data_IF_205289104368
#
_entry.id   IF_205289104368
#
_cell.length_a   1.000
_cell.length_b   1.000
_cell.length_c   1.000
_cell.angle_alpha   90.00
_cell.angle_beta   90.00
_cell.angle_gamma   90.00
#
_symmetry.space_group_name_H-M   'P 1'
#
loop_
_entity.id
_entity.type
_entity.pdbx_description
1 polymer ?
#
# COMPACT_ATOMS: atom_id res chain seq x y z
N UNK A 1 -52.69 -11.69 49.01
CA UNK A 1 -51.97 -11.61 47.58
C UNK A 1 -51.28 -10.88 47.49
N UNK A 2 -50.52 -9.23 48.15
CA UNK A 2 -50.10 -8.20 48.14
C UNK A 2 -48.38 -8.52 47.91
N UNK A 3 -48.39 -9.54 48.78
CA UNK A 3 -46.81 -10.39 49.44
C UNK A 3 -45.77 -10.60 47.53
N UNK A 4 -46.50 -11.42 46.94
CA UNK A 4 -46.00 -11.30 45.58
C UNK A 4 -45.52 -10.58 44.25
N UNK A 5 -46.17 -9.53 44.24
CA UNK A 5 -46.23 -8.15 43.39
C UNK A 5 -45.22 -7.50 44.11
N UNK A 6 -44.61 -7.58 45.32
CA UNK A 6 -43.59 -6.56 45.26
C UNK A 6 -42.40 -7.33 45.25
N UNK A 7 -42.19 -9.44 45.43
CA UNK A 7 -41.19 -9.58 45.41
C UNK A 7 -40.43 -9.89 43.86
N UNK A 8 -41.78 -9.89 42.90
CA UNK A 8 -41.21 -9.47 41.37
C UNK A 8 -40.85 -7.73 40.94
N UNK A 9 -41.25 -7.03 41.92
CA UNK A 9 -40.62 -6.14 41.57
C UNK A 9 -39.02 -5.45 42.19
N UNK A 10 -39.02 -6.18 43.16
CA UNK A 10 -37.33 -5.69 43.70
C UNK A 10 -36.49 -6.66 42.75
N UNK A 11 -36.83 -8.09 42.18
CA UNK A 11 -36.25 -8.36 41.36
C UNK A 11 -36.01 -7.49 40.03
N UNK A 12 -36.75 -6.89 39.30
CA UNK A 12 -36.93 -5.92 38.36
C UNK A 12 -35.50 -4.56 38.71
N UNK A 13 -35.78 -4.38 39.98
CA UNK A 13 -34.66 -3.20 40.65
C UNK A 13 -33.42 -3.16 40.34
N UNK A 14 -33.32 -4.90 40.69
CA UNK A 14 -31.65 -4.81 41.51
C UNK A 14 -30.94 -6.25 40.04
N UNK A 15 -32.18 -6.31 38.93
CA UNK A 15 -31.53 -7.26 37.47
C UNK A 15 -30.55 -6.19 36.77
N UNK A 16 -30.68 -5.08 37.05
CA UNK A 16 -30.01 -4.25 36.19
C UNK A 16 -28.13 -3.81 36.30
N UNK A 17 -28.47 -4.59 38.21
CA UNK A 17 -27.13 -3.93 38.69
C UNK A 17 -26.50 -5.73 38.42
N UNK A 18 -26.98 -6.50 38.98
CA UNK A 18 -27.03 -7.83 38.83
C UNK A 18 -26.12 -7.95 37.00
N UNK A 19 -26.88 -7.73 36.51
CA UNK A 19 -26.25 -8.17 34.68
C UNK A 19 -25.48 -7.10 34.43
N UNK A 20 -24.89 -6.16 35.22
CA UNK A 20 -24.11 -4.96 34.83
C UNK A 20 -22.42 -4.74 33.97
N UNK A 21 -22.18 -6.58 34.81
CA UNK A 21 -20.87 -6.63 34.28
C UNK A 21 -20.74 -7.13 32.65
N UNK A 22 -22.25 -7.79 32.49
CA UNK A 22 -22.41 -8.55 31.15
C UNK A 22 -22.93 -7.43 30.38
N UNK A 23 -23.74 -6.74 30.44
CA UNK A 23 -24.42 -5.50 30.20
C UNK A 23 -23.22 -4.69 29.47
N UNK A 24 -21.91 -4.27 30.20
CA UNK A 24 -20.75 -3.41 30.15
C UNK A 24 -19.68 -4.01 29.05
N UNK A 25 -19.57 -5.24 29.41
CA UNK A 25 -18.81 -6.20 28.52
C UNK A 25 -19.72 -6.50 26.90
N UNK A 26 -21.24 -6.28 27.12
CA UNK A 26 -21.04 -6.43 25.45
C UNK A 26 -21.41 -5.07 24.58
N UNK A 27 -21.01 -3.90 25.76
CA UNK A 27 -21.44 -2.44 25.17
C UNK A 27 -19.93 -1.84 24.60
N UNK A 28 -19.32 -2.62 25.68
CA UNK A 28 -17.52 -2.13 25.04
C UNK A 28 -16.84 -2.83 23.51
N UNK A 29 -17.74 -4.90 23.61
CA UNK A 29 -17.55 -5.20 22.94
C UNK A 29 -18.22 -4.56 21.46
N UNK A 30 -19.75 -4.33 21.58
CA UNK A 30 -20.41 -3.60 20.84
C UNK A 30 -19.73 -2.24 20.19
N UNK A 31 -19.02 -1.49 20.72
CA UNK A 31 -18.57 0.18 20.54
C UNK A 31 -17.18 -0.54 19.58
N UNK A 32 -16.23 -1.43 20.74
CA UNK A 32 -15.01 -1.61 19.92
C UNK A 32 -15.06 -2.17 18.67
N UNK A 33 -16.11 -2.79 18.37
CA UNK A 33 -16.55 -3.54 16.74
C UNK A 33 -16.61 -2.64 15.94
N UNK A 34 -17.89 -1.85 16.27
CA UNK A 34 -18.09 -0.63 14.99
C UNK A 34 -17.38 0.49 15.00
N UNK A 35 -16.38 0.45 15.85
CA UNK A 35 -15.12 1.84 15.72
C UNK A 35 -14.26 1.06 15.15
N UNK A 36 -13.87 -0.36 15.57
CA UNK A 36 -12.73 -0.97 14.87
C UNK A 36 -12.91 -1.04 13.11
N UNK A 37 -14.32 -1.50 12.94
CA UNK A 37 -14.82 -1.97 11.43
C UNK A 37 -14.42 -0.35 10.40
N UNK A 38 -14.97 0.85 11.30
CA UNK A 38 -15.31 2.04 10.79
C UNK A 38 -13.83 2.78 10.11
N UNK A 39 -12.62 2.68 12.25
CA UNK A 39 -11.48 3.16 11.88
C UNK A 39 -10.36 2.03 10.62
N UNK A 40 -10.56 0.63 10.75
CA UNK A 40 -9.89 -0.35 9.61
C UNK A 40 -10.76 -0.03 8.18
N UNK A 41 -11.83 0.35 8.05
CA UNK A 41 -12.14 1.17 6.82
C UNK A 41 -11.04 2.18 6.27
N UNK A 42 -11.01 3.13 6.88
CA UNK A 42 -10.29 4.62 6.80
C UNK A 42 -9.14 3.86 6.73
N UNK A 43 -8.10 3.48 7.74
CA UNK A 43 -6.94 3.16 7.63
C UNK A 43 -6.56 2.43 6.55
N UNK A 44 -7.34 1.52 5.75
CA UNK A 44 -6.74 0.74 4.65
C UNK A 44 -6.94 1.18 3.56
N UNK A 45 -7.94 2.54 3.43
CA UNK A 45 -8.42 3.25 2.29
C UNK A 45 -6.98 4.25 1.90
N UNK A 46 -6.77 4.82 3.21
CA UNK A 46 -5.13 5.78 3.20
C UNK A 46 -4.12 4.92 3.13
N UNK A 47 -3.85 3.79 3.20
CA UNK A 47 -2.93 3.06 3.10
C UNK A 47 -3.02 2.44 2.22
N UNK A 48 -3.69 2.22 1.40
CA UNK A 48 -4.01 1.42 0.07
C UNK A 48 -3.27 2.70 -0.67
N UNK A 49 -4.41 4.18 -0.90
CA UNK A 49 -3.67 4.92 -1.65
C UNK A 49 -2.38 5.17 -1.87
N UNK A 50 -2.11 5.69 -0.25
CA UNK A 50 -0.35 5.91 -0.46
C UNK A 50 0.48 4.97 -0.93
N UNK A 51 0.21 3.84 -0.94
CA UNK A 51 1.31 2.83 -1.26
C UNK A 51 1.00 2.62 -2.83
N UNK A 52 -0.01 2.46 -2.98
CA UNK A 52 -0.73 2.57 -4.47
C UNK A 52 0.27 4.05 -5.46
N UNK A 53 0.51 5.10 -4.73
CA UNK A 53 0.83 5.82 -5.30
C UNK A 53 2.08 6.22 -5.26
N UNK A 54 3.02 5.40 -4.34
CA UNK A 54 4.25 5.49 -4.03
C UNK A 54 4.94 4.45 -5.11
N UNK A 55 4.28 2.56 -5.68
CA UNK A 55 4.34 2.12 -6.50
C UNK A 55 4.50 2.54 -7.95
N UNK A 56 3.31 3.46 -7.92
CA UNK A 56 2.87 3.85 -9.43
C UNK A 56 3.56 4.59 -9.89
N UNK A 57 4.81 5.77 -8.85
CA UNK A 57 5.04 6.82 -9.44
C UNK A 57 6.36 6.54 -9.65
N UNK A 58 7.29 5.22 -8.90
CA UNK A 58 8.10 4.56 -9.16
C UNK A 58 8.59 4.02 -10.81
N UNK A 59 7.59 3.04 -10.96
CA UNK A 59 6.90 2.77 -12.25
C UNK A 59 6.86 3.49 -13.34
N UNK A 60 6.01 4.76 -13.39
CA UNK A 60 5.72 5.64 -14.18
C UNK A 60 6.97 6.27 -14.38
N UNK A 61 8.22 6.47 -13.57
CA UNK A 61 9.44 7.03 -13.33
C UNK A 61 10.39 5.80 -14.80
N UNK A 62 10.30 4.96 -14.33
CA UNK A 62 11.36 3.79 -14.65
C UNK A 62 10.47 3.40 -16.39
N UNK A 63 8.91 4.10 -16.76
CA UNK A 63 8.83 3.45 -18.00
C UNK A 63 9.28 5.21 -18.42
N UNK A 64 9.19 6.05 -17.90
CA UNK A 64 9.36 7.25 -18.99
C UNK A 64 11.00 7.37 -19.24
N UNK A 65 12.01 6.30 -18.55
CA UNK A 65 13.10 6.65 -18.88
C UNK A 65 13.30 5.33 -19.72
N UNK A 66 12.41 4.03 -19.63
CA UNK A 66 12.57 3.02 -21.14
C UNK A 66 12.11 4.06 -22.37
N UNK A 67 11.23 4.79 -22.49
CA UNK A 67 11.07 4.97 -23.67
C UNK A 67 11.77 6.32 -24.22
N UNK A 68 12.59 6.92 -23.58
CA UNK A 68 13.56 7.82 -23.44
C UNK A 68 15.21 7.69 -24.24
N UNK A 69 15.24 6.48 -23.32
CA UNK A 69 16.70 5.92 -24.03
C UNK A 69 15.70 4.84 -25.06
N UNK A 70 14.76 4.20 -25.12
CA UNK A 70 14.05 3.59 -26.53
C UNK A 70 14.57 4.61 -27.61
N UNK A 71 13.91 5.66 -27.35
CA UNK A 71 13.72 6.81 -28.50
C UNK A 71 15.32 7.44 -28.92
N UNK A 72 16.35 7.80 -28.13
CA UNK A 72 17.51 7.65 -28.14
C UNK A 72 18.36 6.51 -29.03
N UNK A 73 17.80 5.37 -29.09
CA UNK A 73 18.56 4.38 -29.55
C UNK A 73 18.37 4.33 -30.61
N UNK A 74 17.00 4.55 -31.38
CA UNK A 74 16.23 4.95 -32.25
C UNK A 74 17.41 6.18 -33.57
N UNK A 75 17.31 6.64 -33.03
CA UNK A 75 17.66 8.30 -33.24
C UNK A 75 19.71 7.76 -33.42
N UNK A 76 20.16 7.00 -32.85
CA UNK A 76 21.54 6.99 -32.91
C UNK A 76 21.90 5.36 -32.57
N UNK A 77 21.61 4.45 -33.33
CA UNK A 77 21.63 2.72 -32.91
C UNK A 77 23.14 2.38 -32.84
N UNK A 78 23.82 3.05 -33.17
CA UNK A 78 25.52 2.89 -32.88
C UNK A 78 26.28 2.82 -31.52
N UNK A 79 25.57 4.34 -31.23
CA UNK A 79 26.17 4.79 -29.99
C UNK A 79 26.17 4.02 -29.00
N UNK A 80 25.00 3.24 -28.75
CA UNK A 80 24.54 1.97 -27.39
C UNK A 80 25.14 0.67 -27.93
N UNK A 81 25.89 -0.28 -26.52
CA UNK A 81 25.89 -1.42 -26.57
C UNK A 81 25.01 -2.13 -27.01
N UNK A 82 25.42 -3.37 -27.79
CA UNK A 82 24.06 -4.44 -27.54
C UNK A 82 23.61 -5.01 -26.12
N UNK A 83 24.58 -5.21 -25.33
CA UNK A 83 24.02 -5.29 -23.59
C UNK A 83 23.54 -4.59 -23.12
N UNK A 84 23.16 -3.14 -23.62
CA UNK A 84 22.82 -2.25 -22.54
C UNK A 84 21.06 -1.92 -23.57
N UNK A 85 21.27 -1.88 -24.48
CA UNK A 85 20.02 -2.16 -25.52
C UNK A 85 18.86 -3.60 -24.64
N UNK A 86 20.16 -4.68 -24.75
CA UNK A 86 18.92 -5.51 -24.20
C UNK A 86 18.76 -5.45 -22.47
N UNK A 87 19.12 -4.73 -21.90
CA UNK A 87 19.00 -4.61 -20.84
C UNK A 87 17.68 -3.59 -20.35
N UNK A 88 17.63 -2.81 -21.21
CA UNK A 88 16.78 -1.31 -21.30
C UNK A 88 14.98 -2.66 -21.56
N UNK A 89 15.43 -3.73 -22.79
CA UNK A 89 14.21 -4.13 -23.27
C UNK A 89 13.55 -5.42 -22.29
N UNK A 90 14.61 -5.90 -22.03
CA UNK A 90 14.24 -6.34 -20.11
C UNK A 90 13.46 -5.73 -19.28
N UNK A 91 13.89 -4.62 -19.08
CA UNK A 91 13.07 -3.85 -18.31
C UNK A 91 11.24 -3.41 -18.67
N UNK A 92 11.62 -3.12 -20.04
CA UNK A 92 10.35 -2.64 -20.53
C UNK A 92 9.05 -3.87 -20.28
N UNK A 93 9.98 -5.08 -20.70
CA UNK A 93 8.89 -6.59 -20.11
C UNK A 93 8.75 -6.28 -18.71
N UNK A 94 9.31 -5.93 -17.91
CA UNK A 94 8.90 -6.01 -16.68
C UNK A 94 8.32 -5.29 -15.94
N UNK A 95 8.16 -3.88 -16.49
CA UNK A 95 7.52 -3.03 -16.45
C UNK A 95 6.08 -3.57 -17.19
N UNK A 96 6.19 -4.42 -18.01
CA UNK A 96 4.49 -4.87 -18.69
C UNK A 96 4.42 -5.64 -18.00
N UNK A 97 5.14 -6.45 -17.46
CA UNK A 97 4.11 -7.63 -16.34
C UNK A 97 3.58 -7.29 -15.22
N UNK A 98 4.34 -6.29 -14.78
CA UNK A 98 3.81 -5.94 -13.55
C UNK A 98 2.44 -6.05 -13.21
N UNK A 99 1.93 -6.93 -12.15
CA UNK A 99 0.46 -7.15 -12.16
C UNK A 99 0.15 -5.92 -11.07
N UNK A 100 -0.42 -4.86 -12.17
CA UNK A 100 -0.96 -3.41 -11.56
C UNK A 100 -2.46 -3.97 -10.84
N UNK A 101 -3.13 -4.52 -11.12
CA UNK A 101 -4.37 -5.01 -10.74
C UNK A 101 -4.40 -6.27 -9.43
N UNK A 102 -3.20 -6.79 -9.19
CA UNK A 102 -3.01 -7.75 -7.71
C UNK A 102 -2.00 -7.32 -6.81
N UNK A 103 -2.22 -6.49 -6.02
CA UNK A 103 -0.74 -6.20 -5.19
C UNK A 103 -0.67 -6.93 -4.30
N UNK A 104 -1.36 -7.84 -4.07
CA UNK A 104 -0.73 -9.27 -3.28
C UNK A 104 0.19 -10.31 -3.99
N UNK A 105 0.00 -10.12 -5.19
CA UNK A 105 0.69 -10.86 -5.65
C UNK A 105 2.43 -11.28 -5.84
N UNK A 106 2.75 -12.18 -4.71
CA UNK A 106 4.14 -12.99 -4.75
C UNK A 106 4.99 -12.24 -5.13
N UNK A 107 4.92 -12.02 -6.64
CA UNK A 107 6.05 -11.36 -7.88
C UNK A 107 6.11 -10.38 -7.52
N UNK A 108 5.29 -8.86 -7.31
CA UNK A 108 5.78 -7.98 -6.72
C UNK A 108 6.81 -7.30 -6.54
N UNK A 109 7.39 -7.28 -5.66
CA UNK A 109 8.28 -7.29 -4.77
C UNK A 109 9.37 -7.70 -5.58
N UNK A 110 9.82 -8.84 -6.47
CA UNK A 110 10.72 -9.26 -6.91
C UNK A 110 11.13 -8.60 -8.25
N UNK A 111 9.80 -8.43 -9.46
CA UNK A 111 9.76 -7.34 -10.29
C UNK A 111 10.39 -6.05 -9.89
N UNK A 112 9.73 -5.24 -9.04
CA UNK A 112 10.34 -4.24 -8.26
C UNK A 112 11.80 -4.10 -7.60
N UNK A 113 12.46 -5.30 -7.04
CA UNK A 113 13.67 -5.64 -6.81
C UNK A 113 14.59 -5.17 -8.31
N UNK A 114 13.86 -6.56 -9.33
CA UNK A 114 14.57 -6.16 -10.77
C UNK A 114 14.87 -5.10 -11.51
N UNK A 115 13.58 -4.37 -11.46
CA UNK A 115 13.38 -2.91 -11.76
C UNK A 115 14.70 -1.68 -11.36
N UNK A 116 14.71 -2.07 -10.41
CA UNK A 116 15.47 -0.64 -9.07
C UNK A 116 17.05 -1.40 -9.76
N UNK A 117 17.13 -2.79 -10.07
CA UNK A 117 18.94 -3.17 -10.01
C UNK A 117 18.97 -2.71 -11.84
N UNK A 118 17.92 -3.01 -12.74
CA UNK A 118 18.06 -3.30 -13.96
C UNK A 118 18.30 -1.57 -14.24
N UNK A 119 17.57 -0.57 -13.55
CA UNK A 119 17.68 1.02 -13.14
C UNK A 119 18.70 1.61 -13.42
N UNK A 120 19.37 1.11 -11.91
CA UNK A 120 21.14 1.26 -11.74
C UNK A 120 22.07 0.79 -12.81
N UNK A 121 22.12 -0.33 -13.39
CA UNK A 121 22.66 -0.87 -14.25
C UNK A 121 23.12 0.18 -15.47
N UNK A 122 21.75 0.57 -15.98
CA UNK A 122 21.47 1.31 -17.20
C UNK A 122 21.89 2.74 -17.15
N UNK A 123 21.71 3.33 -16.09
CA UNK A 123 22.21 4.74 -15.43
C UNK A 123 23.72 4.51 -15.69
N UNK A 124 24.62 3.61 -14.70
CA UNK A 124 25.96 3.13 -14.95
C UNK A 124 26.50 2.97 -16.44
N UNK A 125 25.87 2.66 -17.16
CA UNK A 125 26.23 2.14 -18.52
C UNK A 125 26.00 3.56 -19.51
N UNK A 126 25.30 4.25 -19.32
CA UNK A 126 24.88 5.52 -20.05
C UNK A 126 25.84 6.60 -19.33
N UNK A 127 26.38 6.42 -18.16
CA UNK A 127 26.68 7.88 -17.34
C UNK A 127 26.30 8.75 -17.34
N UNK A 128 24.90 8.48 -16.91
CA UNK A 128 23.82 9.92 -16.84
C UNK A 128 23.90 9.89 -15.09
N UNK A 129 23.76 11.08 -14.71
CA UNK A 129 23.45 11.69 -12.94
C UNK A 129 21.78 11.75 -13.07
N UNK A 130 21.14 10.22 -13.21
CA UNK A 130 19.79 10.21 -12.62
C UNK A 130 19.36 9.54 -11.87
N UNK A 131 18.48 9.77 -10.95
CA UNK A 131 18.27 9.80 -9.67
C UNK A 131 16.71 10.07 -9.49
N UNK A 132 16.19 8.14 -8.68
CA UNK A 132 14.89 8.60 -8.19
C UNK A 132 14.82 8.84 -6.90
N UNK A 133 14.35 10.09 -6.36
CA UNK A 133 14.46 10.85 -5.40
C UNK A 133 12.67 9.98 -4.51
N UNK A 134 11.99 9.46 -4.92
CA UNK A 134 10.72 8.62 -4.90
C UNK A 134 10.10 10.04 -4.26
N UNK A 135 8.54 9.81 -3.78
CA UNK A 135 7.72 10.89 -2.94
C UNK A 135 8.34 11.31 -2.18
N UNK A 136 8.33 12.41 -2.17
CA UNK A 136 8.86 13.44 -0.82
C UNK A 136 8.21 12.63 -0.05
N UNK A 137 9.09 12.54 0.74
CA UNK A 137 8.07 11.98 2.43
C UNK A 137 7.66 13.35 3.24
N UNK A 138 6.20 13.15 3.93
CA UNK A 138 5.69 14.35 4.60
C UNK A 138 7.08 15.04 5.47
N UNK A 139 7.52 16.20 5.44
CA UNK A 139 8.93 16.47 6.13
C UNK A 139 7.95 16.43 7.96
N UNK A 140 8.56 15.18 8.36
CA UNK A 140 8.12 14.96 9.82
C UNK A 140 7.77 16.19 10.34
N UNK A 141 6.58 16.00 10.70
CA UNK A 141 6.08 17.15 11.28
C UNK A 141 6.38 16.96 12.74
N UNK A 142 7.27 17.63 13.31
CA UNK A 142 8.05 17.40 14.79
C UNK A 142 6.76 18.02 15.53
N UNK A 143 5.73 17.75 16.09
CA UNK A 143 4.73 18.06 16.91
C UNK A 143 5.44 18.80 18.38
#
# INVERSE_FOLDING_TARGET
MSSQSQINSIEDIFDSSLNLEETHFKEGYNEGYSQGLMSGKEEAEQTGLRMGFEIGEELGFYRGCVDVWNSAIRVEPTQFSTRLKETIKKMEDLIEKYPVLDPEDERVNEIMDSLRLKFRVIRAGLGVKLEYDGYPKPKDIEF
#
